data_IF_809798947761
#
_entry.id   IF_809798947761
#
_cell.length_a   1.000
_cell.length_b   1.000
_cell.length_c   1.000
_cell.angle_alpha   90.00
_cell.angle_beta   90.00
_cell.angle_gamma   90.00
#
_symmetry.space_group_name_H-M   'P 1'
#
loop_
_entity.id
_entity.type
_entity.pdbx_description
1 polymer ?
#
# COMPACT_ATOMS: atom_id res chain seq x y z
N UNK A 1 -5.49 39.23 51.11
CA UNK A 1 -6.73 39.12 50.75
C UNK A 1 -7.25 38.76 48.95
N UNK A 2 -6.49 38.00 48.48
CA UNK A 2 -6.27 36.31 48.05
C UNK A 2 -7.04 36.18 48.65
N UNK A 3 -7.73 35.63 48.24
CA UNK A 3 -7.90 34.01 47.55
C UNK A 3 -9.02 33.40 47.10
N UNK A 4 -9.90 33.73 46.09
CA UNK A 4 -11.07 33.32 45.23
C UNK A 4 -10.60 33.14 43.65
N UNK A 5 -9.81 32.48 43.09
CA UNK A 5 -9.51 32.13 41.85
C UNK A 5 -8.73 30.74 40.93
N UNK A 6 -9.22 29.98 41.94
CA UNK A 6 -8.62 28.54 41.33
C UNK A 6 -9.93 27.22 41.78
N UNK A 7 -10.71 27.79 41.06
CA UNK A 7 -11.74 26.36 40.92
C UNK A 7 -10.98 25.47 40.05
N UNK A 8 -10.28 24.12 39.79
CA UNK A 8 -9.70 23.62 38.66
C UNK A 8 -10.93 23.20 37.70
N UNK A 9 -10.42 23.33 35.75
CA UNK A 9 -11.00 23.19 35.32
C UNK A 9 -11.58 21.83 34.72
N UNK A 10 -11.35 21.11 35.71
CA UNK A 10 -11.38 19.84 35.37
C UNK A 10 -12.21 18.78 35.69
N UNK A 11 -13.64 19.40 35.59
CA UNK A 11 -14.92 18.75 36.12
C UNK A 11 -15.94 18.44 34.84
N UNK A 12 -15.89 18.63 33.41
CA UNK A 12 -16.73 18.54 32.51
C UNK A 12 -16.35 17.41 32.08
N UNK A 13 -17.07 16.38 31.21
CA UNK A 13 -16.92 15.22 30.55
C UNK A 13 -15.67 16.04 29.72
N UNK A 14 -14.30 14.79 29.65
CA UNK A 14 -13.30 15.41 29.43
C UNK A 14 -13.19 14.79 28.21
N UNK A 15 -13.20 15.36 27.05
CA UNK A 15 -13.22 15.76 25.55
C UNK A 15 -12.47 16.95 25.10
N UNK A 16 -11.51 17.22 25.74
CA UNK A 16 -10.94 18.75 25.52
C UNK A 16 -9.66 18.29 24.59
N UNK A 17 -9.57 17.12 23.79
CA UNK A 17 -8.53 17.21 22.85
C UNK A 17 -8.37 17.63 21.35
N UNK A 18 -7.63 18.66 21.54
CA UNK A 18 -8.25 20.15 20.94
C UNK A 18 -8.51 20.18 19.55
N UNK A 19 -9.89 20.25 19.24
CA UNK A 19 -10.51 20.00 18.11
C UNK A 19 -10.36 19.24 16.91
N UNK A 20 -9.07 19.95 16.11
CA UNK A 20 -8.11 19.15 15.53
C UNK A 20 -7.83 17.15 15.23
N UNK A 21 -7.26 17.14 16.61
CA UNK A 21 -7.26 15.52 17.13
C UNK A 21 -8.38 14.72 16.69
N UNK A 22 -9.63 15.48 17.51
CA UNK A 22 -10.87 14.85 17.39
C UNK A 22 -11.02 14.51 15.94
N UNK A 23 -11.32 15.70 15.19
CA UNK A 23 -11.72 15.57 13.84
C UNK A 23 -10.50 14.69 13.04
N UNK A 24 -9.62 14.63 13.42
CA UNK A 24 -8.53 13.77 12.64
C UNK A 24 -9.10 12.45 12.77
N UNK A 25 -8.99 11.99 14.36
CA UNK A 25 -9.97 10.45 14.92
C UNK A 25 -10.94 10.08 13.71
N UNK A 26 -12.17 11.36 13.81
CA UNK A 26 -12.89 10.71 12.84
C UNK A 26 -12.95 10.65 11.54
N UNK A 27 -11.83 12.05 10.77
CA UNK A 27 -11.68 11.24 9.50
C UNK A 27 -11.05 9.69 9.43
N UNK A 28 -9.72 9.32 10.32
CA UNK A 28 -9.55 8.40 9.88
C UNK A 28 -10.64 7.01 10.27
N UNK A 29 -11.33 7.59 10.76
CA UNK A 29 -12.39 6.27 11.37
C UNK A 29 -13.26 6.05 9.56
N UNK A 30 -14.02 7.42 9.03
CA UNK A 30 -14.43 7.12 8.28
C UNK A 30 -13.61 6.93 7.06
N UNK A 31 -12.44 6.84 7.28
CA UNK A 31 -11.79 6.12 5.65
C UNK A 31 -11.78 4.89 5.69
N UNK A 32 -11.28 4.65 7.41
CA UNK A 32 -11.59 2.85 7.53
C UNK A 32 -12.58 2.26 7.15
N UNK A 33 -13.78 2.68 7.58
CA UNK A 33 -14.90 2.26 7.36
C UNK A 33 -15.47 2.69 6.07
N UNK A 34 -14.76 3.30 5.31
CA UNK A 34 -15.20 3.17 3.92
C UNK A 34 -14.07 2.20 3.20
N UNK A 35 -13.10 1.78 3.44
CA UNK A 35 -12.38 0.69 3.22
C UNK A 35 -12.72 -0.70 3.59
N UNK A 36 -13.33 -0.70 4.69
CA UNK A 36 -14.14 -1.96 5.14
C UNK A 36 -15.10 -1.77 4.90
N UNK A 37 -15.90 -1.42 4.32
CA UNK A 37 -17.33 -1.31 3.47
C UNK A 37 -16.88 -1.48 2.07
N UNK A 38 -15.86 -1.13 1.25
CA UNK A 38 -15.64 -1.42 0.13
C UNK A 38 -15.26 -3.01 -0.03
N UNK A 39 -14.30 -3.36 0.58
CA UNK A 39 -13.96 -4.86 1.18
C UNK A 39 -14.98 -5.72 0.87
N UNK A 40 -16.15 -5.49 1.50
CA UNK A 40 -17.34 -6.22 1.71
C UNK A 40 -18.29 -5.91 0.22
N UNK A 41 -17.93 -5.09 -0.20
CA UNK A 41 -18.74 -4.71 -1.50
C UNK A 41 -18.23 -5.09 -2.86
N UNK A 42 -16.96 -5.46 -2.74
CA UNK A 42 -15.75 -5.95 -3.92
C UNK A 42 -16.72 -6.95 -4.60
N UNK A 43 -17.20 -7.90 -3.51
CA UNK A 43 -17.38 -9.32 -4.09
C UNK A 43 -18.38 -9.54 -5.40
N UNK A 44 -18.71 -8.82 -5.65
CA UNK A 44 -19.47 -8.48 -6.94
C UNK A 44 -19.42 -7.20 -8.18
N UNK A 45 -18.24 -6.88 -8.42
CA UNK A 45 -17.48 -6.07 -9.17
C UNK A 45 -15.89 -6.04 -9.72
N UNK A 46 -16.03 -6.40 -10.81
CA UNK A 46 -14.19 -6.44 -11.65
C UNK A 46 -13.28 -5.11 -11.49
N UNK A 47 -13.38 -4.52 -10.42
CA UNK A 47 -12.80 -3.21 -10.23
C UNK A 47 -10.95 -4.02 -9.57
N UNK A 48 -9.94 -3.65 -9.95
CA UNK A 48 -8.83 -4.23 -9.41
C UNK A 48 -8.59 -3.34 -7.80
N UNK A 49 -9.05 -4.26 -7.04
CA UNK A 49 -8.81 -4.23 -5.31
C UNK A 49 -7.32 -2.96 -5.33
N UNK A 50 -6.29 -3.02 -5.86
CA UNK A 50 -5.10 -1.94 -5.80
C UNK A 50 -5.48 -0.80 -6.66
N UNK A 51 -5.90 -0.73 -7.25
CA UNK A 51 -6.77 0.77 -7.50
C UNK A 51 -7.48 1.57 -7.32
N UNK A 52 -8.43 0.68 -6.42
CA UNK A 52 -9.34 1.30 -5.15
C UNK A 52 -8.36 1.91 -4.14
N UNK A 53 -7.41 0.72 -3.45
CA UNK A 53 -6.91 1.28 -2.02
C UNK A 53 -6.09 2.63 -2.68
N UNK A 54 -5.12 2.55 -3.98
CA UNK A 54 -4.47 4.37 -4.49
C UNK A 54 -5.27 5.35 -4.04
N UNK A 55 -6.81 5.28 -4.83
CA UNK A 55 -7.49 6.35 -4.59
C UNK A 55 -7.91 6.49 -3.57
N UNK A 56 -8.38 5.53 -2.18
CA UNK A 56 -9.02 5.55 -1.21
C UNK A 56 -7.64 6.53 -0.51
N UNK A 57 -6.22 5.57 -0.52
CA UNK A 57 -4.81 6.35 0.19
C UNK A 57 -4.60 8.08 -0.33
N UNK A 58 -5.18 8.59 -1.61
CA UNK A 58 -5.56 9.49 -2.22
C UNK A 58 -6.19 10.50 -1.52
N UNK A 59 -7.28 10.34 -1.86
CA UNK A 59 -8.36 11.09 -0.66
C UNK A 59 -8.05 10.99 1.07
N UNK A 60 -7.27 9.92 1.23
CA UNK A 60 -7.50 10.01 2.51
C UNK A 60 -6.23 11.10 2.89
N UNK A 61 -5.02 11.16 2.21
CA UNK A 61 -4.08 11.90 2.01
C UNK A 61 -4.05 13.49 1.78
N UNK A 62 -5.29 13.98 0.52
CA UNK A 62 -6.17 15.34 0.52
C UNK A 62 -7.28 15.43 1.71
N UNK A 63 -7.58 14.85 2.22
CA UNK A 63 -8.73 14.71 3.33
C UNK A 63 -7.47 15.50 4.47
N UNK A 64 -6.61 14.96 4.89
CA UNK A 64 -5.42 15.62 5.99
C UNK A 64 -5.06 16.48 5.92
N UNK A 65 -4.57 16.77 4.46
CA UNK A 65 -4.80 18.35 4.18
C UNK A 65 -5.72 18.88 4.70
N UNK A 66 -6.63 19.05 4.23
CA UNK A 66 -7.95 20.07 4.63
C UNK A 66 -7.91 20.24 5.58
N UNK A 67 -8.15 18.71 6.25
CA UNK A 67 -8.31 18.90 7.77
C UNK A 67 -7.37 19.62 9.13
N UNK A 68 -5.98 20.17 8.57
CA UNK A 68 -4.42 20.59 9.16
C UNK A 68 -4.37 19.35 10.41
N UNK A 69 -4.23 18.23 9.65
CA UNK A 69 -3.65 16.99 10.73
C UNK A 69 -2.49 16.87 10.21
N UNK A 70 -1.86 16.76 10.80
CA UNK A 70 -0.12 16.06 10.45
C UNK A 70 -0.19 14.99 9.52
N UNK A 71 0.49 15.14 8.75
CA UNK A 71 0.34 14.06 7.55
C UNK A 71 1.83 13.22 7.43
N UNK A 72 1.81 11.49 7.46
CA UNK A 72 2.68 11.20 7.14
C UNK A 72 3.84 12.12 5.91
N UNK A 73 4.55 12.81 5.98
CA UNK A 73 5.86 13.00 5.11
C UNK A 73 6.65 11.79 4.72
N UNK A 74 6.70 11.62 3.17
CA UNK A 74 7.64 10.27 2.70
C UNK A 74 9.31 11.06 3.29
N UNK A 75 9.76 12.05 3.98
CA UNK A 75 10.70 12.85 3.89
C UNK A 75 11.00 12.78 5.33
N UNK A 76 9.93 13.24 6.48
CA UNK A 76 10.11 13.07 7.77
C UNK A 76 9.65 11.87 8.72
N UNK A 77 9.18 11.07 8.05
CA UNK A 77 8.34 9.54 8.84
C UNK A 77 9.21 8.62 7.84
N UNK A 78 9.90 8.20 6.69
CA UNK A 78 10.70 7.61 6.26
C UNK A 78 10.93 6.39 6.81
N UNK A 79 11.56 6.56 8.19
CA UNK A 79 11.64 5.22 9.20
C UNK A 79 10.35 4.38 9.58
N UNK A 80 9.91 5.08 9.42
CA UNK A 80 8.46 4.63 9.50
C UNK A 80 7.69 3.71 8.75
N UNK A 81 7.39 4.42 7.25
CA UNK A 81 7.11 4.06 6.39
C UNK A 81 8.06 2.93 5.68
N UNK A 82 9.15 3.15 5.75
CA UNK A 82 10.18 1.56 5.61
C UNK A 82 10.07 0.61 5.94
N UNK A 83 9.97 0.59 7.59
CA UNK A 83 9.40 -0.71 8.56
C UNK A 83 8.34 -1.30 8.07
N UNK A 84 7.06 -0.47 8.28
CA UNK A 84 6.20 -0.66 7.79
C UNK A 84 5.77 -1.47 6.14
N UNK A 85 6.74 -0.96 5.60
CA UNK A 85 6.73 -1.26 3.38
C UNK A 85 7.35 -2.71 3.96
N UNK A 86 8.31 -2.91 4.72
CA UNK A 86 9.26 -4.08 4.98
C UNK A 86 8.36 -4.75 5.56
N UNK A 87 8.01 -4.59 6.71
CA UNK A 87 6.69 -5.78 7.21
C UNK A 87 5.89 -6.39 6.76
N UNK A 88 5.17 -5.46 5.39
CA UNK A 88 4.16 -5.54 4.85
C UNK A 88 4.41 -6.47 3.76
N UNK A 89 5.63 -6.09 3.05
CA UNK A 89 6.14 -7.08 2.05
C UNK A 89 6.31 -8.56 2.51
N UNK A 90 7.23 -8.83 3.91
CA UNK A 90 7.31 -10.00 3.89
C UNK A 90 6.30 -10.76 4.44
N UNK A 91 5.05 -9.83 5.06
CA UNK A 91 3.72 -10.68 5.12
C UNK A 91 3.09 -11.40 3.87
N UNK A 92 3.46 -10.13 2.85
CA UNK A 92 2.60 -10.59 1.29
C UNK A 92 3.59 -11.83 1.04
N UNK A 93 4.73 -11.64 0.84
CA UNK A 93 5.54 -12.91 0.29
C UNK A 93 5.40 -14.27 0.82
N UNK A 94 5.51 -13.47 2.75
CA UNK A 94 4.98 -15.10 3.20
C UNK A 94 3.52 -15.86 2.88
N UNK A 95 2.53 -15.25 2.91
CA UNK A 95 0.92 -15.49 2.63
C UNK A 95 1.39 -16.03 1.38
N UNK A 96 1.56 -15.26 0.20
CA UNK A 96 1.85 -16.07 -0.99
C UNK A 96 2.30 -17.12 -1.14
N UNK A 97 3.45 -17.59 -0.50
CA UNK A 97 4.23 -18.73 0.18
C UNK A 97 3.28 -20.12 0.22
N UNK A 98 2.15 -19.52 1.67
CA UNK A 98 1.67 -20.39 2.26
C UNK A 98 0.60 -20.94 1.40
N UNK A 99 0.06 -20.36 0.03
CA UNK A 99 -0.93 -20.33 -0.62
C UNK A 99 -0.42 -21.14 -1.38
N UNK A 100 0.71 -21.84 -1.64
CA UNK A 100 1.15 -22.66 -2.75
C UNK A 100 1.12 -24.39 -2.13
N UNK A 101 -0.38 -24.72 -2.80
CA UNK A 101 -0.55 -26.18 -2.41
C UNK A 101 -0.07 -27.31 -3.32
N UNK A 102 0.64 -26.69 -5.05
CA UNK A 102 0.67 -27.46 -5.69
C UNK A 102 2.30 -28.35 -5.54
N UNK A 103 2.24 -29.59 -5.78
CA UNK A 103 3.57 -30.12 -5.76
C UNK A 103 4.30 -29.35 -7.15
N UNK A 104 5.64 -28.97 -6.35
CA UNK A 104 6.58 -28.07 -7.51
C UNK A 104 7.13 -29.07 -8.12
N UNK A 105 6.69 -29.69 -9.43
CA UNK A 105 7.84 -30.84 -10.09
C UNK A 105 8.82 -29.58 -11.11
N UNK A 106 9.61 -30.37 -11.94
CA UNK A 106 11.16 -29.92 -12.76
C UNK A 106 10.49 -29.03 -13.81
N UNK A 107 9.03 -29.63 -14.17
CA UNK A 107 9.33 -28.20 -15.58
C UNK A 107 8.77 -27.21 -14.69
N UNK A 108 7.71 -26.94 -13.75
CA UNK A 108 7.41 -25.58 -13.35
C UNK A 108 8.82 -24.94 -12.74
N UNK A 109 9.64 -25.81 -11.67
CA UNK A 109 10.82 -25.04 -11.50
C UNK A 109 11.95 -24.49 -12.59
N UNK A 110 12.16 -24.96 -13.76
CA UNK A 110 12.58 -24.21 -14.88
C UNK A 110 11.66 -23.06 -15.53
N UNK A 111 10.50 -23.22 -15.54
CA UNK A 111 9.52 -22.25 -15.94
C UNK A 111 10.13 -20.86 -14.95
N UNK A 112 9.67 -21.17 -13.56
CA UNK A 112 10.05 -20.34 -12.78
C UNK A 112 11.64 -19.75 -12.62
N UNK A 113 12.18 -20.14 -12.57
CA UNK A 113 13.57 -19.93 -13.16
C UNK A 113 13.52 -19.05 -14.66
N UNK A 114 13.06 -19.87 -15.85
CA UNK A 114 13.51 -18.80 -16.90
C UNK A 114 12.33 -17.20 -16.51
N UNK A 115 11.58 -17.54 -16.09
CA UNK A 115 10.92 -16.09 -15.56
C UNK A 115 11.76 -15.39 -15.26
N UNK A 116 12.43 -15.85 -13.54
CA UNK A 116 12.61 -14.65 -12.75
C UNK A 116 14.81 -14.68 -13.37
N UNK A 117 15.15 -15.53 -14.05
CA UNK A 117 16.71 -15.22 -14.41
C UNK A 117 16.54 -14.67 -15.89
N UNK A 118 15.55 -14.93 -17.25
CA UNK A 118 15.85 -14.69 -18.19
C UNK A 118 14.86 -13.28 -18.22
N UNK A 119 13.39 -13.47 -18.05
CA UNK A 119 12.37 -13.02 -18.65
C UNK A 119 12.33 -11.61 -17.45
N UNK A 120 12.68 -11.60 -16.35
CA UNK A 120 12.82 -10.39 -15.31
C UNK A 120 13.79 -9.43 -15.73
N UNK A 121 14.86 -9.54 -15.84
CA UNK A 121 16.06 -9.07 -16.02
C UNK A 121 16.18 -8.03 -17.91
N UNK A 122 15.05 -8.86 -18.66
CA UNK A 122 15.05 -8.74 -19.87
C UNK A 122 13.81 -7.12 -19.74
N UNK A 123 13.27 -7.35 -18.72
CA UNK A 123 12.09 -6.49 -18.54
C UNK A 123 12.42 -5.34 -18.09
N UNK A 124 13.65 -5.38 -17.08
CA UNK A 124 14.51 -4.19 -16.53
C UNK A 124 15.07 -3.34 -17.56
N UNK A 125 15.87 -4.38 -18.66
CA UNK A 125 16.31 -3.52 -19.43
C UNK A 125 15.64 -3.02 -20.92
N UNK A 126 14.18 -3.75 -20.90
CA UNK A 126 13.07 -2.91 -21.75
C UNK A 126 13.20 -1.74 -21.75
N UNK A 127 12.76 -1.40 -20.03
CA UNK A 127 11.93 -0.46 -19.36
C UNK A 127 13.51 0.70 -19.13
N UNK A 128 14.31 0.36 -18.94
CA UNK A 128 16.07 0.79 -18.59
C UNK A 128 16.05 1.62 -20.23
N UNK A 129 15.91 0.83 -21.37
CA UNK A 129 15.87 1.35 -22.21
C UNK A 129 15.47 2.52 -22.82
N UNK A 130 13.85 2.29 -22.57
CA UNK A 130 12.86 3.12 -22.90
C UNK A 130 12.92 4.22 -21.70
N UNK A 131 13.59 4.67 -20.69
CA UNK A 131 13.89 5.26 -19.57
C UNK A 131 14.75 6.12 -20.34
N UNK A 132 15.95 5.50 -20.99
CA UNK A 132 17.07 6.63 -20.95
C UNK A 132 16.47 7.14 -22.99
N UNK A 133 16.14 6.50 -23.52
CA UNK A 133 15.81 6.75 -25.16
C UNK A 133 14.89 7.63 -25.27
N UNK A 134 13.58 7.76 -24.56
CA UNK A 134 12.47 8.19 -24.66
C UNK A 134 12.24 8.99 -23.16
N UNK A 135 12.67 8.90 -22.60
CA UNK A 135 12.39 10.04 -21.14
C UNK A 135 13.52 10.88 -20.82
N UNK A 136 14.66 10.49 -21.63
CA UNK A 136 15.93 10.79 -21.54
C UNK A 136 16.72 10.75 -19.85
N UNK A 137 16.04 9.87 -18.95
CA UNK A 137 16.82 10.02 -18.03
C UNK A 137 18.26 9.01 -18.10
N UNK A 138 19.17 9.29 -17.13
CA UNK A 138 20.31 9.00 -16.86
C UNK A 138 20.26 7.16 -16.48
N UNK A 139 21.25 6.43 -17.28
CA UNK A 139 21.45 5.14 -17.00
C UNK A 139 21.05 4.54 -15.69
N UNK A 140 20.89 5.08 -14.63
CA UNK A 140 21.07 4.90 -13.70
C UNK A 140 19.78 4.73 -12.61
N UNK A 141 19.02 5.91 -13.29
CA UNK A 141 18.08 6.46 -13.04
C UNK A 141 16.51 6.05 -13.96
N UNK A 142 17.20 4.87 -15.26
CA UNK A 142 16.32 3.90 -15.89
C UNK A 142 16.39 2.99 -15.21
N UNK A 143 17.74 2.30 -15.23
CA UNK A 143 17.64 0.91 -14.40
C UNK A 143 17.01 0.81 -13.15
N UNK A 144 16.72 1.39 -12.69
CA UNK A 144 16.42 1.86 -10.91
C UNK A 144 14.81 2.03 -11.43
N UNK A 145 14.42 2.79 -12.26
CA UNK A 145 12.96 2.92 -12.60
C UNK A 145 12.55 1.38 -13.61
N UNK A 146 13.36 0.16 -14.15
CA UNK A 146 13.33 -0.70 -14.36
C UNK A 146 13.26 -2.08 -13.20
N UNK A 147 14.26 -1.64 -12.88
CA UNK A 147 13.90 -2.46 -11.46
C UNK A 147 12.83 -2.42 -10.19
N UNK A 148 12.16 -1.57 -10.49
CA UNK A 148 10.93 -1.10 -9.52
C UNK A 148 9.64 -1.38 -10.12
N UNK A 149 9.99 -1.26 -11.66
CA UNK A 149 8.24 -1.75 -12.48
C UNK A 149 8.57 -3.06 -12.94
N UNK A 150 9.58 -3.86 -13.03
CA UNK A 150 9.31 -5.23 -13.83
C UNK A 150 9.31 -6.14 -12.55
N UNK A 151 8.76 -6.15 -11.56
CA UNK A 151 8.31 -7.54 -10.75
C UNK A 151 6.80 -7.11 -10.83
N UNK A 152 6.30 -8.41 -11.52
CA UNK A 152 4.94 -8.58 -11.26
C UNK A 152 4.55 -9.10 -9.93
N UNK A 153 3.66 -8.65 -9.42
CA UNK A 153 2.95 -8.40 -7.84
C UNK A 153 2.04 -9.88 -8.21
N UNK A 154 2.71 -10.96 -7.12
CA UNK A 154 2.00 -12.18 -6.50
C UNK A 154 0.66 -12.05 -6.26
N UNK A 155 0.09 -10.96 -5.29
CA UNK A 155 -0.85 -11.24 -4.95
C UNK A 155 -2.50 -11.02 -5.91
N UNK A 156 -1.98 -9.78 -6.62
CA UNK A 156 -3.02 -10.02 -7.53
C UNK A 156 -3.29 -11.00 -8.89
N UNK A 157 -2.18 -11.45 -8.86
CA UNK A 157 -2.42 -12.48 -10.25
C UNK A 157 -3.12 -14.06 -9.38
N UNK A 158 -3.03 -13.88 -7.69
CA UNK A 158 -3.69 -15.33 -7.34
C UNK A 158 -5.19 -15.25 -7.47
N UNK A 159 -6.15 -14.14 -7.48
CA UNK A 159 -7.07 -13.73 -7.21
C UNK A 159 -7.98 -13.88 -8.51
N UNK A 160 -7.36 -14.07 -9.32
CA UNK A 160 -8.24 -14.57 -10.81
C UNK A 160 -7.91 -15.92 -11.41
N UNK A 161 -7.33 -16.30 -10.95
CA UNK A 161 -6.89 -17.91 -10.87
C UNK A 161 -8.13 -18.85 -10.61
N UNK A 162 -8.57 -19.12 -9.69
CA UNK A 162 -9.92 -20.03 -8.98
C UNK A 162 -11.32 -20.14 -9.59
N UNK A 163 -11.45 -19.83 -11.38
CA UNK A 163 -12.31 -20.36 -11.54
C UNK A 163 -12.85 -21.60 -12.42
N UNK A 164 -11.57 -22.66 -12.31
CA UNK A 164 -12.20 -23.42 -12.86
C UNK A 164 -13.81 -24.10 -12.94
N UNK A 165 -14.16 -24.08 -14.20
CA UNK A 165 -15.26 -24.69 -14.85
C UNK A 165 -15.40 -26.45 -14.03
N UNK A 166 -16.41 -27.00 -12.82
CA UNK A 166 -16.34 -28.70 -12.54
C UNK A 166 -16.00 -28.97 -13.15
N UNK A 167 -15.31 -30.16 -13.01
CA UNK A 167 -14.75 -30.88 -13.39
C UNK A 167 -13.99 -32.04 -12.78
#
# INVERSE_FOLDING_TARGET
MSTLRTLPQGLAPGWDLGAQYTLGLIFVGVVLLIGAAAMSHQHKRAFSASVFYVVLGALAGVGLTVLDVRQLSPEGDHALLERLTEFALVVAVFSAGLTIERQVGRRSWISIATLLVVVMPLSILAIAGFGVWVMGLSFGAALLLGAVLAPTDPVLAGDVGLSGPGG
#
